data_IF_469114608728
#
_entry.id   IF_469114608728
#
_cell.length_a   1.000
_cell.length_b   1.000
_cell.length_c   1.000
_cell.angle_alpha   90.00
_cell.angle_beta   90.00
_cell.angle_gamma   90.00
#
_symmetry.space_group_name_H-M   'P 1'
#
loop_
_entity.id
_entity.type
_entity.pdbx_description
1 polymer ?
#
# COMPACT_ATOMS: atom_id res chain seq x y z
N UNK A 1 43.49 12.95 7.92
CA UNK A 1 43.55 12.45 8.64
C UNK A 1 42.13 12.16 9.85
N UNK A 2 41.80 13.42 9.72
CA UNK A 2 40.64 13.91 10.59
C UNK A 2 39.61 13.78 10.00
N UNK A 3 39.05 13.31 8.91
CA UNK A 3 37.87 12.88 8.71
C UNK A 3 37.09 11.92 9.00
N UNK A 4 38.29 10.53 8.88
CA UNK A 4 38.15 9.24 9.15
C UNK A 4 37.89 8.97 10.14
N UNK A 5 38.32 10.14 11.82
CA UNK A 5 37.90 10.09 13.22
C UNK A 5 36.78 10.82 13.18
N UNK A 6 36.20 11.93 12.74
CA UNK A 6 34.57 12.03 12.63
C UNK A 6 33.74 10.81 12.16
N UNK A 7 34.11 10.39 10.88
CA UNK A 7 32.80 9.06 10.86
C UNK A 7 32.95 8.18 11.99
N UNK A 8 34.41 7.62 12.36
CA UNK A 8 34.19 6.56 13.70
C UNK A 8 33.80 7.13 14.42
N UNK A 9 33.67 8.18 14.89
CA UNK A 9 32.93 9.16 16.50
C UNK A 9 31.55 9.03 16.01
N UNK A 10 30.81 9.22 15.01
CA UNK A 10 29.45 9.31 14.84
C UNK A 10 29.16 7.96 14.51
N UNK A 11 29.72 7.06 14.62
CA UNK A 11 29.43 5.01 14.24
C UNK A 11 30.28 4.94 16.19
N UNK A 12 30.42 5.54 17.10
CA UNK A 12 30.73 5.09 18.16
C UNK A 12 29.96 5.54 19.40
N UNK A 13 29.29 6.38 19.20
CA UNK A 13 28.42 7.36 20.24
C UNK A 13 27.04 7.07 20.09
N UNK A 14 26.92 5.66 21.05
CA UNK A 14 25.77 4.88 21.62
C UNK A 14 24.62 5.84 21.99
N UNK A 15 24.69 7.06 22.67
CA UNK A 15 23.95 8.03 23.01
C UNK A 15 23.93 9.21 22.91
N UNK A 16 23.10 9.84 21.68
CA UNK A 16 23.43 11.16 21.71
C UNK A 16 22.61 12.43 22.94
N UNK A 17 22.75 13.01 23.24
CA UNK A 17 22.52 13.55 24.08
C UNK A 17 21.21 14.06 24.41
N UNK A 18 19.93 14.28 24.94
CA UNK A 18 18.38 13.99 24.98
C UNK A 18 18.23 15.26 24.21
N UNK A 19 18.60 16.69 23.77
CA UNK A 19 18.25 17.56 23.40
C UNK A 19 18.91 17.15 21.66
N UNK A 20 19.77 16.60 21.53
CA UNK A 20 20.25 16.56 19.93
C UNK A 20 19.47 15.25 18.95
N UNK A 21 18.85 14.63 20.07
CA UNK A 21 17.93 13.03 19.73
C UNK A 21 16.50 13.88 18.91
N UNK A 22 16.16 14.66 18.91
CA UNK A 22 15.00 15.28 18.14
C UNK A 22 15.65 15.52 16.54
N UNK A 23 16.85 16.19 17.03
CA UNK A 23 16.65 16.63 15.68
C UNK A 23 17.45 15.17 14.63
N UNK A 24 18.09 14.63 15.01
CA UNK A 24 18.79 13.45 14.59
C UNK A 24 17.60 12.46 14.01
N UNK A 25 16.60 12.23 15.05
CA UNK A 25 15.09 11.21 14.52
C UNK A 25 14.55 12.23 13.16
N UNK A 26 14.49 13.78 13.00
CA UNK A 26 13.76 15.14 11.96
C UNK A 26 14.84 14.34 10.89
N UNK A 27 16.32 14.47 10.95
CA UNK A 27 17.07 14.28 10.11
C UNK A 27 16.81 12.35 9.41
N UNK A 28 17.08 11.73 10.30
CA UNK A 28 16.41 10.23 10.24
C UNK A 28 15.50 10.08 9.16
N UNK A 29 14.64 10.69 9.67
CA UNK A 29 12.69 10.48 9.11
C UNK A 29 13.20 11.23 7.64
N UNK A 30 13.51 12.29 7.46
CA UNK A 30 13.49 12.82 6.10
C UNK A 30 14.37 12.28 5.20
N UNK A 31 15.46 11.44 5.64
CA UNK A 31 16.48 10.94 5.17
C UNK A 31 15.78 9.68 4.26
N UNK A 32 14.88 8.88 5.36
CA UNK A 32 13.80 7.64 5.27
C UNK A 32 13.25 8.21 4.26
N UNK A 33 12.53 9.36 4.22
CA UNK A 33 11.44 9.53 2.70
C UNK A 33 12.25 10.00 1.82
N UNK A 34 13.52 10.66 1.83
CA UNK A 34 14.06 10.66 0.48
C UNK A 34 14.38 9.53 -0.13
N UNK A 35 15.23 8.49 0.66
CA UNK A 35 15.54 6.92 -0.10
C UNK A 35 14.08 6.68 -0.63
N UNK A 36 13.08 6.54 0.62
CA UNK A 36 11.76 5.94 -0.27
C UNK A 36 11.65 6.35 -1.58
N UNK A 37 11.59 7.54 -1.76
CA UNK A 37 11.03 8.29 -2.92
C UNK A 37 12.13 7.97 -3.76
N UNK A 38 13.30 8.26 -3.88
CA UNK A 38 14.08 7.37 -5.10
C UNK A 38 13.75 6.15 -5.33
N UNK A 39 14.00 5.14 -4.52
CA UNK A 39 13.52 3.82 -4.33
C UNK A 39 12.32 3.40 -5.32
N UNK A 40 11.19 4.16 -4.26
CA UNK A 40 10.38 4.34 -5.39
C UNK A 40 9.75 4.49 -7.13
N UNK A 41 10.89 5.88 -6.99
CA UNK A 41 10.75 5.85 -8.57
C UNK A 41 11.77 5.09 -9.47
N UNK A 42 12.60 4.72 -9.19
CA UNK A 42 13.30 3.59 -9.97
C UNK A 42 13.11 2.59 -10.17
N UNK A 43 11.89 2.23 -8.91
CA UNK A 43 10.97 0.75 -8.88
C UNK A 43 10.21 1.37 -9.99
N UNK A 44 9.60 2.19 -10.15
CA UNK A 44 8.09 2.60 -11.57
C UNK A 44 9.04 2.56 -12.70
N UNK A 45 10.41 2.81 -12.68
CA UNK A 45 11.00 3.03 -13.58
C UNK A 45 11.09 1.59 -14.79
N UNK A 46 12.14 0.88 -13.49
CA UNK A 46 11.92 -0.77 -13.50
C UNK A 46 10.80 -1.18 -14.37
N UNK A 47 9.31 -1.22 -13.45
CA UNK A 47 8.13 -1.80 -13.80
C UNK A 47 7.64 -1.07 -15.66
N UNK A 48 7.79 -0.17 -15.58
CA UNK A 48 7.34 0.68 -16.99
C UNK A 48 8.01 -0.04 -17.62
N UNK A 49 9.52 -0.55 -17.75
CA UNK A 49 10.18 -1.12 -18.81
C UNK A 49 9.86 -2.48 -19.08
N UNK A 50 9.64 -3.19 -17.86
CA UNK A 50 9.25 -4.57 -17.95
C UNK A 50 7.52 -4.38 -18.64
N UNK A 51 7.35 -3.59 -18.18
CA UNK A 51 5.42 -3.26 -19.14
C UNK A 51 6.06 -3.34 -20.54
N UNK A 52 7.15 -2.59 -21.41
CA UNK A 52 7.31 -2.59 -22.19
C UNK A 52 7.64 -3.60 -23.00
N UNK A 53 8.46 -4.55 -22.65
CA UNK A 53 9.41 -5.68 -22.85
C UNK A 53 8.52 -6.93 -22.93
N UNK A 54 7.07 -6.70 -21.81
CA UNK A 54 6.39 -7.93 -22.00
C UNK A 54 4.94 -7.59 -22.57
N UNK A 55 5.01 -6.22 -23.44
CA UNK A 55 3.71 -5.83 -24.42
C UNK A 55 2.36 -5.85 -22.91
N UNK A 56 2.96 -5.86 -21.29
CA UNK A 56 2.14 -5.66 -20.18
C UNK A 56 1.06 -4.41 -20.36
N UNK A 57 -0.33 -3.93 -20.02
CA UNK A 57 -0.52 -2.87 -19.22
C UNK A 57 0.24 -2.43 -18.60
N UNK A 58 0.49 -1.39 -18.34
CA UNK A 58 1.02 -0.41 -16.98
C UNK A 58 0.01 -0.92 -15.88
N UNK A 59 -1.37 -0.44 -16.03
CA UNK A 59 -2.26 -0.68 -15.07
C UNK A 59 -2.44 -2.16 -14.54
N UNK A 60 -1.96 -3.23 -15.10
CA UNK A 60 -1.34 -4.29 -14.90
C UNK A 60 -0.49 -4.68 -13.65
N UNK A 61 0.52 -3.90 -14.16
CA UNK A 61 1.98 -4.32 -13.05
C UNK A 61 1.64 -3.46 -11.88
N UNK A 62 0.64 -2.37 -11.64
CA UNK A 62 0.22 -1.51 -10.62
C UNK A 62 -0.56 -2.30 -9.97
N UNK A 63 -1.57 -3.18 -10.34
CA UNK A 63 -2.60 -4.03 -9.76
C UNK A 63 -2.35 -5.18 -9.15
N UNK A 64 -0.73 -5.91 -9.98
CA UNK A 64 -0.42 -6.72 -9.35
C UNK A 64 0.81 -6.43 -8.52
N UNK A 65 2.19 -6.23 -9.03
CA UNK A 65 3.38 -5.73 -8.62
C UNK A 65 3.15 -4.83 -7.55
N UNK A 66 2.97 -3.63 -7.92
CA UNK A 66 2.97 -2.75 -6.65
C UNK A 66 1.57 -3.30 -5.63
N UNK A 67 0.57 -3.41 -5.98
CA UNK A 67 -0.29 -3.51 -5.46
C UNK A 67 -0.15 -4.75 -4.27
N UNK A 68 0.78 -5.87 -4.25
CA UNK A 68 0.92 -7.07 -3.58
C UNK A 68 1.98 -6.28 -2.84
N UNK A 69 3.16 -6.00 -3.69
CA UNK A 69 4.39 -4.97 -2.73
C UNK A 69 3.92 -4.02 -1.79
N UNK A 70 2.48 -3.40 -1.73
CA UNK A 70 2.19 -2.45 -0.83
C UNK A 70 1.86 -3.57 0.61
N UNK A 71 1.07 -4.41 0.12
CA UNK A 71 0.20 -4.89 0.79
C UNK A 71 1.00 -6.24 1.77
N UNK A 72 1.88 -6.85 0.97
CA UNK A 72 2.87 -8.22 1.42
C UNK A 72 3.08 -7.92 2.91
N UNK A 73 4.10 -6.76 3.62
CA UNK A 73 4.71 -6.44 4.63
C UNK A 73 3.38 -6.31 5.83
N UNK A 74 2.23 -5.73 5.48
CA UNK A 74 0.83 -5.39 6.31
C UNK A 74 0.22 -6.93 6.21
N UNK A 75 0.64 -7.81 5.13
CA UNK A 75 -0.06 -9.34 5.47
C UNK A 75 1.38 -9.89 6.71
N UNK A 76 1.83 -10.29 6.53
CA UNK A 76 2.90 -10.34 7.51
C UNK A 76 2.95 -10.14 8.70
N UNK A 77 3.00 -8.48 9.21
CA UNK A 77 3.00 -8.03 10.12
C UNK A 77 1.23 -8.20 10.79
N UNK A 78 0.44 -8.73 10.36
CA UNK A 78 -1.11 -8.87 11.16
C UNK A 78 -1.11 -10.10 11.33
N UNK A 79 -0.27 -10.98 10.27
CA UNK A 79 -0.51 -12.36 10.61
C UNK A 79 -0.10 -12.95 12.06
N UNK A 80 1.37 -11.89 11.83
CA UNK A 80 2.41 -12.45 13.33
C UNK A 80 1.63 -11.84 14.32
N UNK A 81 0.88 -10.95 14.41
CA UNK A 81 -0.17 -10.03 15.56
C UNK A 81 -1.27 -11.19 15.90
N UNK A 82 -1.55 -11.63 14.86
CA UNK A 82 -2.82 -12.71 15.04
C UNK A 82 -2.14 -13.71 15.83
N UNK A 83 -0.78 -14.58 15.24
CA UNK A 83 -0.57 -15.44 16.01
C UNK A 83 0.12 -15.42 17.55
N UNK A 84 0.62 -14.01 17.50
CA UNK A 84 0.81 -13.66 19.04
C UNK A 84 -0.34 -13.27 19.95
N UNK A 85 -1.75 -13.70 19.62
CA UNK A 85 -3.00 -14.10 20.29
C UNK A 85 -3.74 -12.53 20.25
N UNK A 86 -3.27 -11.89 19.33
CA UNK A 86 -3.77 -10.40 19.20
C UNK A 86 -4.82 -9.96 18.14
N UNK A 87 -5.48 -11.04 17.77
CA UNK A 87 -6.59 -11.35 16.36
C UNK A 87 -7.47 -9.88 15.77
N UNK A 88 -7.60 -9.31 17.31
CA UNK A 88 -8.91 -8.35 17.15
C UNK A 88 -7.55 -6.55 16.42
N UNK A 89 -6.67 -7.21 16.68
CA UNK A 89 -5.67 -5.63 16.67
C UNK A 89 -5.26 -6.24 15.14
N UNK A 90 -4.41 -7.82 14.80
CA UNK A 90 -4.53 -7.55 13.42
C UNK A 90 -5.68 -7.36 12.33
N UNK A 91 -7.53 -7.39 12.68
CA UNK A 91 -8.13 -7.17 11.78
C UNK A 91 -8.57 -6.01 12.03
N UNK A 92 -8.58 -4.90 12.90
CA UNK A 92 -8.20 -3.72 13.04
C UNK A 92 -7.05 -3.06 11.87
N UNK A 93 -5.73 -3.78 11.80
CA UNK A 93 -4.46 -2.97 11.10
C UNK A 93 -5.08 -3.78 9.74
N UNK A 94 -5.87 -4.62 9.08
CA UNK A 94 -6.31 -5.03 7.89
C UNK A 94 -7.17 -4.01 7.11
N UNK A 95 -8.08 -3.61 8.01
CA UNK A 95 -8.91 -2.78 7.40
C UNK A 95 -8.35 -0.97 7.61
N UNK A 96 -7.70 -0.93 8.55
CA UNK A 96 -7.28 0.60 9.17
C UNK A 96 -5.63 0.89 7.83
N UNK A 97 -5.30 0.25 7.53
CA UNK A 97 -4.10 0.29 6.44
C UNK A 97 -4.34 0.69 4.95
N UNK A 98 -5.49 -0.14 4.18
CA UNK A 98 -5.66 0.01 3.28
C UNK A 98 -7.08 1.58 2.78
N UNK A 99 -7.74 1.56 4.61
CA UNK A 99 -8.66 2.67 4.55
C UNK A 99 -7.44 4.22 4.58
N UNK A 100 -6.69 3.99 4.86
CA UNK A 100 -5.69 5.37 5.53
C UNK A 100 -4.52 5.79 3.80
N UNK A 101 -4.45 4.73 3.63
CA UNK A 101 -3.86 5.00 2.11
C UNK A 101 -5.15 5.23 1.50
N UNK A 102 -6.02 5.01 1.33
CA UNK A 102 -6.75 5.72 0.24
C UNK A 102 -7.52 7.02 0.87
N UNK A 103 -7.98 7.25 1.81
CA UNK A 103 -7.71 8.71 2.37
C UNK A 103 -6.95 9.31 2.21
N UNK A 104 -5.71 9.32 2.47
CA UNK A 104 -4.68 10.31 2.67
C UNK A 104 -4.04 10.22 1.60
N UNK A 105 -3.36 8.75 0.95
CA UNK A 105 -3.30 8.53 -0.34
C UNK A 105 -3.47 9.35 -1.75
N UNK A 106 -4.75 8.70 -1.87
CA UNK A 106 -5.30 8.97 -2.71
C UNK A 106 -5.82 10.22 -2.39
N UNK A 107 -6.55 10.48 -1.69
CA UNK A 107 -6.85 12.22 -1.47
C UNK A 107 -6.07 12.98 -1.52
N UNK A 108 -4.91 12.77 -0.87
CA UNK A 108 -4.15 14.24 -1.13
C UNK A 108 -3.18 14.36 -2.50
N UNK A 109 -3.33 13.08 -3.42
CA UNK A 109 -2.77 13.04 -4.99
C UNK A 109 -3.95 13.54 -6.02
N UNK A 110 -4.94 13.53 -5.81
CA UNK A 110 -6.63 14.07 -6.24
C UNK A 110 -6.35 15.27 -5.94
N UNK A 111 -6.30 15.92 -4.44
CA UNK A 111 -6.05 17.94 -4.24
C UNK A 111 -4.99 17.95 -5.08
N UNK A 112 -3.34 17.66 -5.33
CA UNK A 112 -2.35 18.21 -5.68
C UNK A 112 -2.89 17.71 -7.15
N UNK A 113 -3.31 16.47 -8.09
CA UNK A 113 -3.46 16.86 -9.40
C UNK A 113 -4.61 18.26 -9.87
N UNK A 114 -5.75 18.08 -8.82
CA UNK A 114 -6.99 19.40 -9.17
C UNK A 114 -6.30 20.65 -8.87
N UNK A 115 -5.00 20.90 -7.99
CA UNK A 115 -4.46 22.34 -8.07
C UNK A 115 -3.52 22.51 -9.43
N UNK A 116 -3.09 21.07 -10.02
CA UNK A 116 -2.18 21.91 -10.58
C UNK A 116 -3.15 21.91 -12.28
N UNK A 117 -4.05 21.77 -12.13
CA UNK A 117 -4.90 21.62 -13.61
C UNK A 117 -5.84 22.52 -13.73
N UNK A 118 -5.93 23.26 -12.40
CA UNK A 118 -6.84 24.85 -12.63
C UNK A 118 -6.74 25.42 -13.18
N UNK A 119 -7.39 26.48 -14.13
CA UNK A 119 -9.36 26.03 -13.90
C UNK A 119 -9.21 25.08 -14.77
N UNK A 120 -8.69 24.21 -15.23
CA UNK A 120 -9.38 23.37 -15.89
C UNK A 120 -10.50 22.10 -14.57
N UNK A 121 -11.60 21.75 -15.33
CA UNK A 121 -12.03 20.33 -14.77
C UNK A 121 -11.07 19.30 -14.84
N UNK A 122 -10.86 18.23 -14.10
CA UNK A 122 -10.28 17.50 -14.13
C UNK A 122 -11.17 16.37 -14.40
N UNK A 123 -11.19 15.77 -15.44
CA UNK A 123 -12.04 14.69 -16.11
C UNK A 123 -11.76 13.03 -15.67
N UNK A 124 -12.50 12.83 -14.61
CA UNK A 124 -12.11 11.69 -14.33
C UNK A 124 -12.44 10.75 -15.02
N UNK A 125 -11.65 9.54 -16.04
CA UNK A 125 -12.42 8.72 -17.07
C UNK A 125 -12.71 7.50 -16.10
N UNK A 126 -14.19 7.34 -16.20
CA UNK A 126 -14.51 6.10 -15.74
C UNK A 126 -14.63 4.80 -16.38
N UNK A 127 -13.15 4.20 -15.91
CA UNK A 127 -12.87 3.21 -16.52
C UNK A 127 -13.94 1.76 -16.00
N UNK A 128 -14.57 1.07 -16.71
CA UNK A 128 -14.73 -0.67 -16.48
C UNK A 128 -13.78 -1.10 -15.60
N UNK A 129 -12.88 -0.88 -15.35
CA UNK A 129 -11.93 -1.98 -14.35
C UNK A 129 -12.40 -1.09 -13.47
N UNK A 130 -12.15 0.47 -12.80
CA UNK A 130 -12.31 0.97 -11.57
C UNK A 130 -14.42 0.61 -11.19
N UNK A 131 -15.20 0.55 -12.01
CA UNK A 131 -16.37 0.15 -11.43
C UNK A 131 -16.12 -1.16 -11.20
N UNK A 132 -15.79 -1.93 -11.07
CA UNK A 132 -15.53 -3.74 -10.83
C UNK A 132 -15.12 -3.68 -9.75
N UNK A 133 -13.80 -2.97 -9.54
CA UNK A 133 -12.58 -2.72 -8.39
C UNK A 133 -13.88 -2.44 -7.21
N UNK A 134 -14.39 -1.55 -7.50
CA UNK A 134 -15.38 -0.44 -6.52
C UNK A 134 -16.32 -1.88 -6.39
N UNK A 135 -16.79 -2.19 -6.96
CA UNK A 135 -18.09 -3.12 -6.60
C UNK A 135 -17.67 -4.51 -5.62
N UNK A 136 -16.59 -5.18 -6.09
CA UNK A 136 -15.84 -6.27 -5.76
C UNK A 136 -15.47 -6.00 -4.18
N UNK A 137 -14.84 -4.69 -3.87
CA UNK A 137 -14.29 -4.22 -2.90
C UNK A 137 -15.55 -3.74 -1.61
N UNK A 138 -16.26 -2.98 -2.46
CA UNK A 138 -17.80 -3.24 -1.17
C UNK A 138 -18.40 -4.30 -1.21
N UNK A 139 -18.41 -5.33 -2.12
CA UNK A 139 -19.06 -6.84 -1.59
C UNK A 139 -18.19 -7.36 -0.48
N UNK A 140 -16.84 -7.43 -0.93
CA UNK A 140 -16.06 -7.98 0.18
C UNK A 140 -15.67 -7.42 1.43
N UNK A 141 -16.25 -5.87 1.61
CA UNK A 141 -16.33 -5.18 3.24
C UNK A 141 -17.62 -5.25 3.18
N UNK A 142 -18.85 -5.34 2.85
CA UNK A 142 -20.26 -5.70 3.70
C UNK A 142 -20.49 -7.05 3.62
N UNK A 143 -19.89 -8.06 3.21
CA UNK A 143 -19.67 -9.56 3.70
C UNK A 143 -18.57 -9.72 4.91
N UNK A 144 -17.86 -8.98 4.61
CA UNK A 144 -16.52 -9.03 6.18
C UNK A 144 -17.46 -8.56 7.38
N UNK A 145 -17.98 -7.37 6.85
CA UNK A 145 -18.79 -6.34 8.12
C UNK A 145 -20.27 -7.80 8.73
N UNK A 146 -20.98 -7.78 7.83
CA UNK A 146 -21.82 -9.14 7.93
C UNK A 146 -21.47 -10.34 8.99
N UNK A 147 -20.56 -10.85 8.32
CA UNK A 147 -19.91 -11.84 8.87
C UNK A 147 -19.48 -11.53 10.38
N UNK A 148 -18.99 -10.67 10.49
CA UNK A 148 -18.04 -10.36 11.87
C UNK A 148 -18.99 -9.83 12.81
N UNK A 149 -20.76 -9.17 12.17
CA UNK A 149 -21.17 -8.88 12.94
C UNK A 149 -21.88 -10.02 13.45
N UNK A 150 -22.32 -11.10 13.04
CA UNK A 150 -23.10 -12.14 13.37
C UNK A 150 -21.82 -12.89 14.25
N UNK A 151 -21.10 -13.38 13.87
CA UNK A 151 -20.21 -14.12 14.63
C UNK A 151 -19.54 -13.73 15.59
N UNK A 152 -20.01 -12.48 16.03
CA UNK A 152 -19.56 -12.33 17.60
C UNK A 152 -17.97 -12.31 17.58
N UNK A 153 -17.42 -11.06 16.68
CA UNK A 153 -15.93 -11.03 16.20
C UNK A 153 -14.97 -12.43 16.51
N UNK A 154 -15.51 -13.34 16.06
CA UNK A 154 -14.70 -14.62 15.91
C UNK A 154 -14.76 -14.98 14.26
N UNK A 155 -13.68 -14.58 13.66
CA UNK A 155 -13.61 -14.57 12.51
C UNK A 155 -13.46 -16.34 12.01
N UNK A 156 -14.47 -17.35 11.06
CA UNK A 156 -14.53 -18.62 11.06
C UNK A 156 -13.51 -18.76 9.82
N UNK A 157 -12.85 -19.45 10.07
CA UNK A 157 -11.76 -20.06 8.98
C UNK A 157 -12.51 -20.50 7.41
N UNK A 158 -13.35 -20.72 7.16
CA UNK A 158 -14.28 -20.78 5.98
C UNK A 158 -14.40 -19.52 5.23
N UNK A 159 -14.21 -18.75 5.77
CA UNK A 159 -14.75 -16.76 5.76
C UNK A 159 -13.19 -16.70 5.08
N UNK A 160 -12.22 -16.70 5.94
CA UNK A 160 -11.11 -16.41 5.36
C UNK A 160 -10.48 -17.55 3.75
N UNK A 161 -11.24 -18.42 3.66
CA UNK A 161 -10.82 -18.89 2.67
C UNK A 161 -11.94 -18.60 1.37
N UNK A 162 -13.08 -18.15 1.66
CA UNK A 162 -14.02 -17.30 0.75
C UNK A 162 -13.17 -16.07 0.32
N UNK A 163 -12.59 -15.55 1.26
CA UNK A 163 -11.75 -13.83 0.88
C UNK A 163 -10.87 -14.11 -0.01
N UNK A 164 -10.56 -15.20 0.12
CA UNK A 164 -8.77 -15.25 -0.99
C UNK A 164 -9.65 -16.16 -1.99
N UNK A 165 -10.83 -16.93 -2.24
CA UNK A 165 -11.45 -17.38 -3.28
C UNK A 165 -11.94 -16.02 -3.96
N UNK A 166 -12.51 -15.10 -3.33
CA UNK A 166 -13.06 -13.51 -4.58
C UNK A 166 -12.44 -12.87 -5.07
N UNK A 167 -11.10 -12.79 -3.93
CA UNK A 167 -9.76 -12.23 -4.16
C UNK A 167 -9.35 -12.61 -5.71
N UNK A 168 -9.01 -14.00 -5.58
CA UNK A 168 -8.77 -14.72 -7.30
C UNK A 168 -9.57 -14.45 -8.25
N UNK A 169 -11.08 -14.63 -7.64
CA UNK A 169 -11.91 -14.25 -8.81
C UNK A 169 -12.00 -12.67 -9.43
N UNK A 170 -11.66 -11.86 -8.83
CA UNK A 170 -11.80 -10.24 -9.16
C UNK A 170 -10.39 -10.29 -9.92
N UNK A 171 -9.29 -10.71 -9.56
CA UNK A 171 -7.71 -10.91 -10.05
C UNK A 171 -7.56 -11.03 -11.14
N UNK A 172 -8.56 -12.31 -11.50
CA UNK A 172 -8.43 -12.73 -12.71
C UNK A 172 -9.33 -12.08 -13.78
N UNK A 173 -10.48 -11.66 -13.43
CA UNK A 173 -11.28 -10.74 -13.63
C UNK A 173 -11.12 -9.08 -14.43
N UNK A 174 -9.87 -8.45 -13.39
CA UNK A 174 -9.57 -7.59 -13.82
C UNK A 174 -8.06 -8.25 -14.61
N UNK A 175 -7.47 -9.20 -14.73
CA UNK A 175 -6.38 -9.69 -15.56
C UNK A 175 -7.10 -9.39 -17.14
N UNK A 176 -8.36 -10.08 -17.38
CA UNK A 176 -8.96 -10.52 -18.39
C UNK A 176 -9.68 -8.61 -19.02
N UNK A 177 -9.85 -7.85 -18.44
CA UNK A 177 -10.07 -6.34 -19.17
C UNK A 177 -8.97 -5.81 -19.27
N UNK A 178 -8.03 -6.00 -18.32
CA UNK A 178 -6.90 -5.36 -18.69
C UNK A 178 -6.30 -5.76 -20.10
N UNK A 179 -6.31 -6.66 -20.47
CA UNK A 179 -5.74 -7.28 -21.57
C UNK A 179 -6.85 -7.09 -22.68
N UNK A 180 -8.18 -7.09 -22.57
CA UNK A 180 -9.20 -6.32 -23.78
C UNK A 180 -9.14 -5.17 -23.68
N UNK A 181 -8.57 -4.43 -22.82
CA UNK A 181 -8.90 -2.96 -23.09
C UNK A 181 -7.46 -2.19 -23.69
N UNK A 182 -5.90 -3.38 -24.03
CA UNK A 182 -4.78 -2.62 -24.93
C UNK A 182 -5.53 -3.00 -26.45
#
# INVERSE_FOLDING_TARGET
MTSSLAFLHFTIEKHPPKTEQMHVIIVAFVMSVFWISTIAGELLNCLAALGTLLELPPALLGLTVLAWGNSVGDLVADVAVAKAGRPAMAMAGCFAGPMFNMLVGLGTALVMQTANVYPNAYELGFHVGIVIAFVFLLLSLMGSLLVITWSRFRVPRFWGVCLVGLYVVFTFVSLIIATFST
#
